data_IF_470806429306
#
_entry.id   IF_470806429306
#
_cell.length_a   1.000
_cell.length_b   1.000
_cell.length_c   1.000
_cell.angle_alpha   90.00
_cell.angle_beta   90.00
_cell.angle_gamma   90.00
#
_symmetry.space_group_name_H-M   'P 1'
#
loop_
_entity.id
_entity.type
_entity.pdbx_description
1 polymer ?
#
# COMPACT_ATOMS: atom_id res chain seq x y z
N UNK A 1 16.80 -42.83 4.49
CA UNK A 1 16.63 -42.27 5.36
C UNK A 1 16.91 -40.94 5.36
N UNK A 2 16.01 -39.59 4.91
CA UNK A 2 16.39 -38.25 4.92
C UNK A 2 16.32 -37.54 5.79
N UNK A 3 17.07 -37.04 6.53
CA UNK A 3 16.16 -36.40 7.91
C UNK A 3 15.75 -34.88 7.62
N UNK A 4 14.40 -34.63 7.32
CA UNK A 4 14.46 -33.10 6.81
C UNK A 4 14.57 -32.10 8.29
N UNK A 5 15.99 -31.40 7.60
CA UNK A 5 16.37 -29.98 8.48
C UNK A 5 14.80 -28.95 8.46
N UNK A 6 14.64 -28.87 9.38
CA UNK A 6 13.40 -27.81 9.26
C UNK A 6 14.26 -26.62 10.02
N UNK A 7 14.21 -25.90 8.59
CA UNK A 7 14.46 -24.32 9.01
C UNK A 7 13.14 -23.76 9.63
N UNK A 8 13.94 -23.13 11.10
CA UNK A 8 13.40 -22.12 11.74
C UNK A 8 14.36 -20.99 11.30
N UNK A 9 12.94 -20.29 11.18
CA UNK A 9 12.96 -18.92 10.91
C UNK A 9 13.89 -18.07 12.19
N UNK A 10 14.34 -17.40 12.16
CA UNK A 10 15.22 -16.79 13.29
C UNK A 10 13.80 -16.33 14.11
N UNK A 11 13.33 -16.05 15.37
CA UNK A 11 12.66 -15.10 15.76
C UNK A 11 13.08 -13.47 15.54
N UNK A 12 12.03 -12.69 14.88
CA UNK A 12 13.02 -10.88 15.34
C UNK A 12 12.86 -10.91 16.37
N UNK A 13 13.93 -9.50 16.63
CA UNK A 13 14.18 -9.17 17.89
C UNK A 13 12.48 -8.94 18.47
N UNK A 14 12.92 -9.25 19.73
CA UNK A 14 11.28 -8.74 21.24
C UNK A 14 11.49 -7.63 20.73
N UNK A 15 10.11 -6.54 20.88
CA UNK A 15 9.68 -5.13 21.06
C UNK A 15 9.85 -5.20 22.23
N UNK A 16 11.18 -4.66 22.65
CA UNK A 16 11.53 -4.48 24.87
C UNK A 16 10.35 -3.69 24.36
N UNK A 17 9.75 -3.74 26.24
CA UNK A 17 9.24 -2.90 26.53
C UNK A 17 9.62 -0.82 26.66
N UNK A 18 9.18 -0.83 25.22
CA UNK A 18 9.46 0.72 25.16
C UNK A 18 8.32 1.14 26.03
N UNK A 19 8.21 1.73 27.53
CA UNK A 19 7.16 2.20 27.83
C UNK A 19 6.70 3.25 27.52
N UNK A 20 5.79 3.71 26.73
CA UNK A 20 4.99 4.50 25.84
C UNK A 20 4.47 5.95 26.61
N UNK A 21 5.91 6.65 26.74
CA UNK A 21 5.55 8.09 27.54
C UNK A 21 4.57 8.62 26.80
N UNK A 22 3.20 8.36 27.22
CA UNK A 22 2.28 9.41 26.99
C UNK A 22 2.62 10.73 27.24
N UNK A 23 2.90 11.78 25.69
CA UNK A 23 3.64 13.08 26.17
C UNK A 23 2.40 13.68 27.12
N UNK A 24 2.66 14.86 27.69
CA UNK A 24 1.44 15.69 28.11
C UNK A 24 0.71 16.12 26.89
N UNK A 25 -0.33 16.58 27.08
CA UNK A 25 -1.69 17.25 26.48
C UNK A 25 -2.10 15.84 25.29
N UNK A 26 -1.90 15.04 25.06
CA UNK A 26 -1.88 13.79 24.35
C UNK A 26 -3.81 13.63 24.62
N UNK A 27 -4.03 13.72 23.41
CA UNK A 27 -5.86 13.20 23.06
C UNK A 27 -6.27 11.89 23.17
N UNK A 28 -6.71 11.24 23.86
CA UNK A 28 -7.31 10.07 24.33
C UNK A 28 -8.30 9.64 23.99
N UNK A 29 -9.23 10.48 23.55
CA UNK A 29 -11.14 10.35 23.30
C UNK A 29 -10.86 10.53 21.76
N UNK A 30 -12.33 9.95 21.29
CA UNK A 30 -12.55 10.79 20.24
C UNK A 30 -13.60 12.19 20.53
N UNK A 31 -13.99 11.62 21.84
CA UNK A 31 -14.84 13.25 22.35
C UNK A 31 -13.55 14.54 22.22
N UNK A 32 -12.48 14.32 22.44
CA UNK A 32 -11.86 15.36 22.92
C UNK A 32 -11.03 15.68 21.17
N UNK A 33 -11.05 14.93 20.52
CA UNK A 33 -10.62 15.19 18.63
C UNK A 33 -11.75 15.97 18.78
N UNK A 34 -13.26 15.46 18.78
CA UNK A 34 -14.38 16.22 18.31
C UNK A 34 -14.60 18.08 18.70
N UNK A 35 -13.93 18.43 20.16
CA UNK A 35 -14.22 19.54 20.57
C UNK A 35 -12.94 20.33 19.92
N UNK A 36 -12.02 19.71 19.03
CA UNK A 36 -10.87 20.43 18.52
C UNK A 36 -11.70 20.52 16.67
N UNK A 37 -12.26 20.08 16.40
CA UNK A 37 -12.03 20.22 14.79
C UNK A 37 -13.94 19.76 14.34
N UNK A 38 -14.31 20.67 13.38
CA UNK A 38 -15.42 20.74 13.06
C UNK A 38 -15.83 19.37 11.79
N UNK A 39 -17.42 19.18 12.19
CA UNK A 39 -17.93 18.26 11.36
C UNK A 39 -17.15 18.52 9.64
N UNK A 40 -17.49 17.11 8.93
CA UNK A 40 -16.72 16.84 7.87
C UNK A 40 -17.96 17.62 6.91
N UNK A 41 -17.21 18.50 6.11
CA UNK A 41 -18.31 19.13 4.86
C UNK A 41 -18.44 17.78 4.10
N UNK A 42 -19.84 18.20 3.61
CA UNK A 42 -20.88 17.00 2.97
C UNK A 42 -19.66 16.88 1.43
N UNK A 43 -19.31 17.59 0.74
CA UNK A 43 -18.32 17.28 -0.42
C UNK A 43 -17.70 16.51 0.10
N UNK A 44 -16.85 16.95 0.85
CA UNK A 44 -15.62 15.55 1.74
C UNK A 44 -16.00 14.22 1.90
N UNK A 45 -17.63 13.92 2.42
CA UNK A 45 -18.12 12.63 2.26
C UNK A 45 -18.92 12.11 1.26
N UNK A 46 -19.34 13.10 0.54
CA UNK A 46 -19.74 12.64 -1.13
C UNK A 46 -18.79 11.66 -2.06
N UNK A 47 -17.53 11.96 -2.03
CA UNK A 47 -16.49 11.29 -2.56
C UNK A 47 -16.34 10.14 -2.32
N UNK A 48 -16.69 9.47 -1.36
CA UNK A 48 -16.38 8.04 -0.76
C UNK A 48 -17.42 7.62 -1.10
N UNK A 49 -17.10 6.21 -2.58
CA UNK A 49 -17.83 5.22 -2.89
C UNK A 49 -17.38 4.33 -2.69
N UNK A 50 -18.31 3.47 -2.89
CA UNK A 50 -18.26 1.65 -2.66
C UNK A 50 -18.00 0.97 -3.88
N UNK A 51 -17.71 1.10 -4.89
CA UNK A 51 -17.57 0.91 -6.30
C UNK A 51 -17.08 2.00 -7.41
N UNK A 52 -16.32 1.63 -8.21
CA UNK A 52 -15.64 2.42 -9.22
C UNK A 52 -16.82 2.83 -10.03
N UNK A 53 -16.16 4.42 -10.40
CA UNK A 53 -17.08 4.88 -11.64
C UNK A 53 -16.06 5.20 -12.58
N UNK A 54 -16.14 6.24 -13.53
CA UNK A 54 -14.96 6.10 -14.58
C UNK A 54 -14.43 6.59 -14.47
N UNK A 55 -14.64 8.10 -13.49
CA UNK A 55 -13.07 8.98 -13.01
C UNK A 55 -11.94 8.26 -12.30
N UNK A 56 -12.62 7.02 -11.36
CA UNK A 56 -11.70 6.41 -10.24
C UNK A 56 -11.34 5.44 -11.10
N UNK A 57 -11.86 4.72 -12.28
CA UNK A 57 -11.21 3.88 -12.73
C UNK A 57 -10.13 4.62 -13.67
N UNK A 58 -10.13 5.81 -14.20
CA UNK A 58 -9.40 6.22 -15.27
C UNK A 58 -8.10 6.24 -14.11
N UNK A 59 -8.17 7.09 -13.15
CA UNK A 59 -7.43 7.19 -11.73
C UNK A 59 -6.01 6.16 -11.79
N UNK A 60 -6.80 4.73 -11.94
CA UNK A 60 -6.15 3.52 -11.15
C UNK A 60 -5.51 3.17 -12.71
N UNK A 61 -6.48 3.18 -13.94
CA UNK A 61 -5.76 2.62 -15.19
C UNK A 61 -4.23 3.71 -15.25
N UNK A 62 -4.07 4.91 -15.15
CA UNK A 62 -3.20 5.81 -15.49
C UNK A 62 -2.01 5.75 -14.65
N UNK A 63 -2.25 4.99 -13.10
CA UNK A 63 -1.24 5.00 -11.86
C UNK A 63 -0.28 3.66 -12.64
N UNK A 64 1.38 4.23 -12.66
CA UNK A 64 2.14 3.56 -12.50
C UNK A 64 2.67 3.33 -11.17
N UNK A 65 2.47 3.50 -10.38
CA UNK A 65 2.63 3.27 -8.77
C UNK A 65 1.80 3.42 -7.26
N UNK A 66 1.50 2.02 -6.85
CA UNK A 66 0.72 2.51 -5.45
C UNK A 66 1.04 1.91 -3.82
N UNK A 67 1.00 2.34 -2.95
CA UNK A 67 1.38 2.21 -1.47
C UNK A 67 0.46 0.95 -1.54
N UNK A 68 0.83 -0.38 -0.58
CA UNK A 68 -0.07 -1.27 -0.47
C UNK A 68 -0.18 -1.77 0.78
N UNK A 69 -0.83 -0.99 1.75
CA UNK A 69 -1.00 -1.11 3.20
C UNK A 69 -1.41 -2.72 3.70
N UNK A 70 -0.84 -3.59 4.54
CA UNK A 70 -1.40 -4.97 5.13
C UNK A 70 -1.14 -4.79 6.84
N UNK A 71 -2.07 -5.56 7.58
CA UNK A 71 -1.87 -6.13 8.41
C UNK A 71 -1.30 -7.16 9.08
N UNK A 72 -0.72 -7.01 9.52
CA UNK A 72 0.53 -7.96 10.01
C UNK A 72 0.52 -8.22 11.79
N UNK A 73 1.23 -9.69 11.99
CA UNK A 73 1.10 -10.16 13.56
C UNK A 73 1.72 -8.83 14.42
N UNK A 74 2.52 -7.74 13.56
CA UNK A 74 3.07 -7.15 14.63
C UNK A 74 2.67 -5.27 14.58
N UNK A 75 1.59 -5.27 13.38
CA UNK A 75 0.70 -4.30 13.66
C UNK A 75 0.47 -3.59 12.02
N UNK A 76 0.60 -2.75 12.16
CA UNK A 76 0.15 -2.13 9.95
C UNK A 76 1.23 -2.06 9.55
N UNK A 77 1.68 -2.82 8.07
CA UNK A 77 2.44 -2.86 6.91
C UNK A 77 1.99 -2.08 5.39
N UNK A 78 3.58 -1.22 5.30
CA UNK A 78 3.17 -0.55 3.89
C UNK A 78 4.25 -0.79 3.10
N UNK A 79 4.57 -0.81 1.58
CA UNK A 79 4.39 -1.56 0.84
C UNK A 79 4.90 -1.10 -0.34
N UNK A 80 5.60 -0.11 -1.36
CA UNK A 80 5.74 0.01 -2.40
C UNK A 80 5.21 -1.05 -3.78
N UNK A 81 4.13 -0.96 -4.61
CA UNK A 81 4.06 -2.14 -5.69
C UNK A 81 4.05 -0.30 -6.97
N UNK A 82 4.50 -0.73 -7.58
CA UNK A 82 5.18 -0.48 -9.07
C UNK A 82 5.18 -0.93 -10.26
N UNK A 83 4.48 -0.82 -11.56
CA UNK A 83 5.02 -1.38 -12.97
C UNK A 83 4.45 -0.45 -13.72
N UNK A 84 4.47 -0.22 -14.73
CA UNK A 84 3.67 0.55 -16.17
C UNK A 84 2.04 0.87 -15.96
N UNK A 85 2.03 1.87 -16.28
CA UNK A 85 0.76 2.51 -15.87
C UNK A 85 -0.51 1.24 -16.57
N UNK A 86 -1.59 1.31 -15.35
CA UNK A 86 -2.78 0.40 -15.60
C UNK A 86 -1.43 -1.06 -15.38
N UNK A 87 -1.10 -1.34 -14.57
CA UNK A 87 -0.43 -2.34 -13.99
C UNK A 87 -1.68 -3.37 -12.69
N UNK A 88 -2.14 -2.42 -11.80
CA UNK A 88 -3.10 -2.63 -11.46
C UNK A 88 -4.53 -3.25 -12.17
N UNK A 89 -5.00 -3.89 -12.74
CA UNK A 89 -6.49 -3.69 -13.28
C UNK A 89 -7.37 -3.88 -12.68
N UNK A 90 -8.77 -3.30 -13.41
CA UNK A 90 -9.56 -3.04 -12.90
C UNK A 90 -10.51 -4.17 -13.66
N UNK A 91 -10.97 -5.40 -12.79
CA UNK A 91 -11.62 -6.71 -13.41
C UNK A 91 -13.21 -6.32 -13.51
N UNK A 92 -13.68 -5.23 -12.62
CA UNK A 92 -14.86 -4.66 -12.76
C UNK A 92 -15.29 -3.75 -11.65
N UNK A 93 -16.17 -3.09 -11.45
CA UNK A 93 -16.77 -1.87 -10.65
C UNK A 93 -16.19 -2.08 -9.00
N UNK A 94 -15.91 -3.53 -9.19
CA UNK A 94 -15.96 -4.16 -7.48
C UNK A 94 -14.45 -4.85 -7.08
N UNK A 95 -13.90 -4.92 -8.28
CA UNK A 95 -12.97 -5.86 -8.25
C UNK A 95 -11.70 -5.28 -8.68
N UNK A 96 -10.35 -5.08 -7.90
CA UNK A 96 -9.13 -5.16 -8.75
C UNK A 96 -8.05 -6.36 -8.48
N UNK A 97 -7.34 -6.54 -9.54
CA UNK A 97 -6.23 -7.27 -9.62
C UNK A 97 -5.09 -6.95 -9.91
N UNK A 98 -3.98 -7.21 -8.73
CA UNK A 98 -2.66 -6.53 -8.04
C UNK A 98 -1.66 -7.33 -8.73
N UNK A 99 -0.51 -7.34 -9.79
CA UNK A 99 0.14 -8.71 -9.94
C UNK A 99 0.95 -8.81 -8.75
N UNK A 100 1.47 -9.68 -7.68
CA UNK A 100 2.44 -9.78 -7.22
C UNK A 100 4.27 -10.39 -8.12
N UNK A 101 4.93 -9.16 -8.36
CA UNK A 101 6.08 -9.60 -9.16
C UNK A 101 7.48 -9.89 -8.31
N UNK A 102 8.23 -10.10 -8.95
CA UNK A 102 9.35 -10.76 -8.59
C UNK A 102 10.14 -10.03 -8.01
N UNK A 103 10.36 -10.18 -6.87
CA UNK A 103 11.37 -9.32 -5.77
C UNK A 103 12.34 -9.96 -4.87
N UNK A 104 12.26 -9.61 -4.01
CA UNK A 104 13.77 -10.08 -2.78
C UNK A 104 12.73 -11.65 -1.84
N UNK A 105 11.71 -11.98 -2.11
CA UNK A 105 11.24 -13.24 -1.75
C UNK A 105 10.15 -13.03 -0.12
N UNK A 106 10.76 -12.19 0.43
CA UNK A 106 10.20 -11.44 1.87
C UNK A 106 8.65 -11.08 1.09
N UNK A 107 7.93 -12.34 1.73
CA UNK A 107 6.46 -12.57 0.86
C UNK A 107 5.68 -11.64 1.95
N UNK A 108 5.68 -10.91 3.13
CA UNK A 108 5.62 -10.40 4.25
C UNK A 108 3.81 -9.85 3.99
N UNK A 109 3.64 -8.99 3.42
CA UNK A 109 2.31 -8.87 2.44
C UNK A 109 1.54 -9.89 2.53
N UNK A 110 1.96 -11.56 1.45
CA UNK A 110 0.90 -12.04 1.34
C UNK A 110 1.24 -13.02 2.34
N UNK A 111 1.68 -13.02 3.48
CA UNK A 111 1.62 -13.62 4.36
C UNK A 111 0.35 -12.90 5.50
N UNK A 112 0.67 -12.02 5.72
CA UNK A 112 -0.68 -10.59 6.76
C UNK A 112 -1.50 -11.16 5.43
N UNK A 113 -1.86 -11.17 4.19
CA UNK A 113 -3.61 -11.27 3.76
C UNK A 113 -3.79 -12.30 4.00
N UNK A 114 -3.05 -13.67 4.24
CA UNK A 114 -3.93 -14.99 4.48
C UNK A 114 -4.32 -14.59 6.00
N UNK A 115 -3.34 -14.12 6.87
CA UNK A 115 -4.05 -13.81 8.35
C UNK A 115 -5.22 -13.13 8.33
N UNK A 116 -4.98 -12.02 7.61
CA UNK A 116 -6.11 -10.70 7.56
C UNK A 116 -6.48 -10.10 6.52
N UNK A 117 -7.17 -10.29 5.35
CA UNK A 117 -7.64 -9.80 4.10
C UNK A 117 -7.81 -7.95 3.72
N UNK A 118 -7.68 -7.94 5.22
CA UNK A 118 -8.00 -6.42 5.29
C UNK A 118 -6.83 -5.51 4.43
N UNK A 119 -7.02 -4.77 3.61
CA UNK A 119 -5.35 -4.13 2.64
C UNK A 119 -6.01 -2.66 2.27
N UNK A 120 -5.03 -1.59 2.50
CA UNK A 120 -5.33 -0.25 1.53
C UNK A 120 -4.84 0.09 0.28
N UNK A 121 -5.10 0.57 -0.44
CA UNK A 121 -3.90 1.01 -1.35
C UNK A 121 -3.95 2.50 -1.40
N UNK A 122 -3.16 3.31 -1.98
CA UNK A 122 -2.75 4.76 -2.09
C UNK A 122 -2.16 4.77 -3.63
N UNK A 123 -3.11 5.13 -4.69
CA UNK A 123 -2.49 5.18 -6.08
C UNK A 123 -1.83 6.64 -6.42
N UNK A 124 -0.79 7.00 -6.80
CA UNK A 124 0.11 8.21 -7.62
C UNK A 124 0.15 7.66 -8.92
N UNK A 125 -0.02 9.18 -9.14
CA UNK A 125 0.10 9.55 -10.87
C UNK A 125 1.66 10.69 -10.59
N UNK A 126 2.49 10.24 -11.45
CA UNK A 126 3.52 11.37 -11.52
C UNK A 126 2.73 12.37 -12.33
N UNK A 127 3.19 13.75 -11.84
CA UNK A 127 2.35 15.37 -12.00
C UNK A 127 0.70 15.52 -11.61
N UNK A 128 0.14 14.33 -11.56
CA UNK A 128 -1.05 14.69 -10.46
C UNK A 128 -0.92 14.75 -9.37
N UNK A 129 -1.52 15.81 -8.71
CA UNK A 129 -1.71 16.44 -7.30
C UNK A 129 -2.41 15.46 -6.62
N UNK A 130 -3.51 14.92 -7.12
CA UNK A 130 -4.52 14.27 -6.47
C UNK A 130 -4.36 12.84 -6.04
N UNK A 131 -4.45 12.01 -5.41
CA UNK A 131 -4.32 11.15 -4.78
C UNK A 131 -5.64 9.96 -5.25
N UNK A 132 -5.60 8.78 -5.34
CA UNK A 132 -6.76 7.87 -4.93
C UNK A 132 -6.31 6.58 -3.83
N UNK A 133 -7.72 7.12 -3.28
CA UNK A 133 -7.64 5.83 -1.60
C UNK A 133 -8.71 4.34 -2.29
N UNK A 134 -8.25 3.30 -2.25
CA UNK A 134 -9.03 1.93 -2.21
C UNK A 134 -8.68 1.44 -1.12
N UNK A 135 -9.42 0.83 0.07
CA UNK A 135 -9.98 0.30 1.01
C UNK A 135 -10.32 -1.17 0.78
N UNK A 136 -9.95 -2.07 1.00
CA UNK A 136 -10.97 -3.54 0.33
C UNK A 136 -10.39 -4.53 1.09
N UNK A 137 -10.65 -5.71 0.83
CA UNK A 137 -10.54 -7.44 1.42
C UNK A 137 -9.92 -8.20 0.10
N UNK A 138 -8.51 -8.43 0.33
CA UNK A 138 -7.50 -9.03 -0.85
C UNK A 138 -7.43 -10.62 -0.16
N UNK A 139 -7.15 -11.48 -1.46
CA UNK A 139 -7.19 -12.73 -1.65
C UNK A 139 -5.89 -13.04 -2.87
N UNK A 140 -5.16 -14.21 -2.31
CA UNK A 140 -4.52 -14.60 -3.29
C UNK A 140 -4.94 -15.72 -4.22
N UNK A 141 -4.69 -15.52 -5.65
CA UNK A 141 -4.90 -15.73 -6.44
C UNK A 141 -3.48 -16.88 -7.42
N UNK A 142 -3.96 -18.08 -7.56
CA UNK A 142 -3.22 -18.38 -8.86
C UNK A 142 -3.50 -19.07 -9.82
N UNK A 143 -4.84 -18.21 -9.87
CA UNK A 143 -5.56 -18.94 -11.55
C UNK A 143 -4.61 -18.61 -12.61
N UNK A 144 -4.31 -19.29 -13.46
CA UNK A 144 -3.91 -19.39 -14.75
C UNK A 144 -4.10 -18.40 -15.61
N UNK A 145 -5.16 -18.46 -15.96
CA UNK A 145 -5.84 -17.07 -17.23
C UNK A 145 -5.73 -15.75 -16.42
N UNK A 146 -5.76 -15.78 -14.95
CA UNK A 146 -5.55 -14.48 -14.37
C UNK A 146 -3.73 -13.92 -14.51
N UNK A 147 -2.97 -14.74 -14.00
CA UNK A 147 -1.58 -15.30 -14.29
C UNK A 147 -1.17 -14.75 -15.43
N UNK A 148 -2.23 -15.04 -16.22
CA UNK A 148 -1.14 -15.25 -18.23
C UNK A 148 -1.64 -13.67 -17.97
N UNK A 149 -2.69 -13.08 -17.92
CA UNK A 149 -2.98 -11.59 -18.11
C UNK A 149 -2.16 -10.42 -17.60
N UNK A 150 -1.17 -10.78 -16.74
CA UNK A 150 -0.31 -10.23 -16.05
C UNK A 150 1.25 -9.94 -16.35
N UNK A 151 1.33 -11.05 -17.84
CA UNK A 151 2.56 -11.48 -17.98
C UNK A 151 3.44 -10.73 -18.70
N UNK A 152 4.58 -10.42 -18.83
CA UNK A 152 5.36 -9.38 -19.12
C UNK A 152 6.85 -9.59 -19.47
N UNK A 153 7.11 -9.42 -20.65
CA UNK A 153 7.82 -10.45 -21.56
C UNK A 153 8.15 -11.76 -21.35
N UNK A 154 7.02 -12.64 -22.01
CA UNK A 154 6.33 -13.92 -21.26
C UNK A 154 6.65 -14.48 -20.02
N UNK A 155 6.98 -13.51 -19.08
CA UNK A 155 7.37 -13.87 -17.28
C UNK A 155 6.05 -13.48 -16.57
N UNK A 156 4.43 -14.41 -16.27
CA UNK A 156 3.43 -14.29 -15.27
C UNK A 156 4.06 -13.93 -14.09
N UNK A 157 3.21 -13.36 -13.19
CA UNK A 157 3.76 -13.27 -11.88
C UNK A 157 2.98 -14.53 -11.09
N UNK A 158 4.35 -14.71 -9.82
CA UNK A 158 3.55 -16.14 -9.23
C UNK A 158 2.71 -15.65 -8.52
N UNK A 159 2.12 -14.71 -8.47
CA UNK A 159 0.50 -14.72 -7.69
C UNK A 159 -0.02 -13.88 -8.19
N UNK A 160 -1.86 -12.97 -7.83
CA UNK A 160 -2.27 -12.10 -7.97
C UNK A 160 -2.98 -11.62 -6.75
N UNK A 161 -2.79 -10.97 -6.28
CA UNK A 161 -4.02 -10.29 -5.56
C UNK A 161 -5.01 -9.55 -5.62
N UNK A 162 -6.49 -10.71 -5.85
CA UNK A 162 -7.78 -9.91 -5.81
C UNK A 162 -8.18 -9.25 -4.89
N UNK A 163 -8.92 -8.21 -4.92
CA UNK A 163 -9.32 -7.11 -3.90
C UNK A 163 -10.44 -6.74 -4.08
N UNK A 164 -11.73 -6.86 -3.06
CA UNK A 164 -13.02 -6.86 -3.28
C UNK A 164 -12.93 -5.33 -2.22
N UNK A 165 -13.26 -4.24 -3.78
CA UNK A 165 -13.63 -2.83 -2.95
C UNK A 165 -14.73 -2.60 -2.14
N UNK A 166 -14.28 -2.27 -0.43
CA UNK A 166 -14.90 -2.20 0.69
C UNK A 166 -15.19 -0.18 0.32
N UNK A 167 -14.01 0.68 -0.11
CA UNK A 167 -14.42 1.80 -0.38
C UNK A 167 -13.46 2.66 -0.93
N UNK A 168 -14.12 3.50 -1.95
CA UNK A 168 -12.52 4.10 -3.08
C UNK A 168 -13.09 5.94 -2.50
N UNK A 169 -12.07 6.57 -2.68
CA UNK A 169 -11.91 8.24 -2.96
C UNK A 169 -11.14 9.00 -3.00
N UNK A 170 -11.05 9.82 -4.20
CA UNK A 170 -10.10 10.63 -4.19
C UNK A 170 -9.87 11.46 -3.19
N UNK A 171 -8.43 12.28 -2.89
CA UNK A 171 -7.97 12.74 -1.90
C UNK A 171 -7.20 13.88 -2.78
N UNK A 172 -7.67 15.10 -2.01
CA UNK A 172 -7.26 16.88 -2.13
C UNK A 172 -5.42 16.50 -3.04
N UNK A 173 -5.19 17.24 -3.53
CA UNK A 173 -3.79 17.34 -3.87
C UNK A 173 -2.47 18.04 -2.87
N UNK A 174 -3.48 18.27 -1.95
CA UNK A 174 -3.05 19.76 -1.07
C UNK A 174 -1.73 19.37 -0.55
N UNK A 175 -1.49 17.73 -0.38
CA UNK A 175 -0.13 17.41 0.70
C UNK A 175 0.98 17.46 -0.68
N UNK A 176 0.67 17.21 -1.75
CA UNK A 176 1.58 16.60 -3.02
C UNK A 176 1.81 17.71 -3.27
N UNK A 177 0.84 19.17 -3.33
CA UNK A 177 1.69 20.17 -4.12
C UNK A 177 2.73 21.05 -2.44
N UNK A 178 1.99 20.78 -1.26
CA UNK A 178 3.06 21.27 -0.02
C UNK A 178 4.61 20.62 -0.06
N UNK A 179 4.70 19.20 -0.63
CA UNK A 179 5.46 18.24 -0.19
C UNK A 179 6.73 18.91 -1.70
N UNK A 180 5.92 19.68 -2.44
CA UNK A 180 6.38 19.78 -4.21
C UNK A 180 6.82 18.19 -4.67
N UNK A 181 6.42 17.44 -3.91
CA UNK A 181 6.39 15.75 -4.84
C UNK A 181 6.56 15.70 -6.11
N UNK A 182 6.56 16.60 -6.98
CA UNK A 182 6.24 16.62 -8.61
C UNK A 182 7.32 17.56 -9.28
N UNK A 183 7.56 18.40 -8.40
CA UNK A 183 8.63 19.40 -8.74
C UNK A 183 9.87 19.35 -8.86
N UNK A 184 10.82 19.27 -10.17
CA UNK A 184 11.89 19.14 -10.36
C UNK A 184 12.86 19.76 -9.31
N UNK A 185 12.77 20.77 -8.89
CA UNK A 185 13.09 21.76 -7.49
C UNK A 185 13.40 20.84 -6.45
N UNK A 186 12.08 20.24 -6.25
CA UNK A 186 11.99 19.32 -5.07
C UNK A 186 13.27 17.94 -5.29
N UNK A 187 13.57 17.61 -6.05
CA UNK A 187 14.45 16.42 -6.62
C UNK A 187 16.06 16.28 -5.40
N UNK A 188 16.02 15.46 -4.58
CA UNK A 188 17.09 15.74 -3.90
C UNK A 188 18.46 14.79 -5.32
N UNK A 189 19.64 15.16 -4.55
CA UNK A 189 21.00 14.65 -5.15
C UNK A 189 21.37 13.29 -4.69
N UNK A 190 20.92 11.65 -4.96
CA UNK A 190 20.98 10.77 -4.86
C UNK A 190 22.41 10.16 -3.59
N UNK A 191 23.48 11.15 -4.32
CA UNK A 191 24.57 10.91 -3.50
C UNK A 191 24.69 11.58 -2.10
N UNK A 192 23.31 12.23 -2.18
CA UNK A 192 23.57 12.97 -0.26
C UNK A 192 22.73 12.18 0.42
N UNK A 193 21.97 10.85 0.11
CA UNK A 193 21.62 10.22 0.50
C UNK A 193 22.44 8.60 1.13
N UNK A 194 22.22 8.18 2.40
CA UNK A 194 23.14 7.01 2.98
C UNK A 194 22.37 5.58 1.53
N UNK A 195 23.56 4.97 1.05
CA UNK A 195 23.37 3.66 0.35
C UNK A 195 22.38 2.92 0.72
N UNK A 196 22.38 1.93 0.18
CA UNK A 196 21.37 0.50 0.75
C UNK A 196 22.56 0.03 1.40
N UNK A 197 23.84 -0.14 1.05
CA UNK A 197 24.42 -0.97 1.53
C UNK A 197 25.22 -0.64 2.92
N UNK A 198 25.32 1.08 2.92
CA UNK A 198 25.36 1.60 4.48
C UNK A 198 24.08 1.23 5.24
N UNK A 199 22.83 1.32 4.69
CA UNK A 199 22.03 1.25 5.45
C UNK A 199 21.94 0.00 5.80
N UNK A 200 22.40 -1.15 5.17
CA UNK A 200 22.56 -2.14 5.39
C UNK A 200 23.65 -2.50 7.14
N UNK A 201 24.77 -1.82 7.10
CA UNK A 201 25.93 -1.60 7.56
C UNK A 201 25.51 -1.20 9.20
N UNK A 202 24.31 -0.27 9.24
CA UNK A 202 24.22 0.62 10.45
C UNK A 202 23.27 -0.18 11.17
N UNK A 203 23.23 -1.44 11.30
CA UNK A 203 22.39 -2.46 12.16
C UNK A 203 23.49 -2.69 13.48
N UNK A 204 23.42 -2.02 14.07
CA UNK A 204 24.14 -1.80 15.56
C UNK A 204 23.24 -2.25 16.53
#
# INVERSE_FOLDING_TARGET
MLALVGNVCPEGPSVSNATTLVPPHTITSEAELDALYAAPTAPSVAKEIVRLNAPYRAMIEASPFCTLASIGPQGLDASPRGDGAGFVQVVDDWTLALPDRRGNNRIDTLRNVVRDPRVALLFLIPGCNETLRVNGRARISTDPDLLASFAVDGKAPVTVLVIAIDAVFFQCGRAVLRSGLWSPEAHVDRSTLPSAGAMLSARS
#
